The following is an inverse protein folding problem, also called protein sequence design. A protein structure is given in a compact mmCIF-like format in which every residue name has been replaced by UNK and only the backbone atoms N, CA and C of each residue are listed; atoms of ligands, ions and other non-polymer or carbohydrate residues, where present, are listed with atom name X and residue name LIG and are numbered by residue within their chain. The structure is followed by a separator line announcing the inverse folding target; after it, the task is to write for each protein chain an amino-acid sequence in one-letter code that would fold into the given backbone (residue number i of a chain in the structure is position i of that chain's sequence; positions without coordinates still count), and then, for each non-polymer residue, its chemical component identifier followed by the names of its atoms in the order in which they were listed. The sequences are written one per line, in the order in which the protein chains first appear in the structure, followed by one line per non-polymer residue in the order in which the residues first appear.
data_IF_196418277639
#
_entry.id   IF_196418277639
#
_cell.length_a   1.000
_cell.length_b   1.000
_cell.length_c   1.000
_cell.angle_alpha   90.00
_cell.angle_beta   90.00
_cell.angle_gamma   90.00
#
_symmetry.space_group_name_H-M   'P 1'
#
loop_
_entity.id
_entity.type
_entity.pdbx_description
1 polymer ?
#
# COMPACT_ATOMS: atom_id res chain seq x y z
N UNK A 1 9.54 -18.11 -9.22
CA UNK A 1 10.35 -17.75 -8.74
C UNK A 1 11.51 -18.41 -8.44
N UNK A 2 12.51 -18.14 -8.43
CA UNK A 2 13.49 -18.62 -7.98
C UNK A 2 14.81 -18.47 -6.90
N UNK A 3 15.12 -19.50 -6.18
CA UNK A 3 15.68 -19.27 -5.22
C UNK A 3 16.95 -20.45 -4.50
N UNK A 4 17.68 -20.02 -4.23
CA UNK A 4 18.29 -20.80 -3.07
C UNK A 4 18.40 -20.75 -1.75
N UNK A 5 18.11 -21.47 -0.92
CA UNK A 5 17.58 -21.24 0.75
C UNK A 5 18.73 -22.21 1.56
N UNK A 6 19.80 -22.29 0.75
CA UNK A 6 21.00 -23.79 1.85
C UNK A 6 21.82 -23.04 2.62
N UNK A 7 21.94 -21.36 2.55
CA UNK A 7 23.11 -20.96 3.00
C UNK A 7 22.93 -19.25 3.39
N UNK A 8 22.79 -18.60 2.14
CA UNK A 8 22.17 -17.52 1.85
C UNK A 8 21.11 -17.15 1.42
N UNK A 9 20.01 -16.80 1.45
CA UNK A 9 18.89 -16.10 0.56
C UNK A 9 19.17 -15.54 -0.65
N UNK A 10 18.94 -15.69 -1.56
CA UNK A 10 19.03 -15.14 -2.79
C UNK A 10 17.74 -15.74 -3.69
N UNK A 11 16.64 -14.98 -3.58
CA UNK A 11 15.08 -15.21 -3.83
C UNK A 11 15.02 -14.08 -4.81
N UNK A 12 14.51 -14.13 -6.55
CA UNK A 12 13.50 -13.39 -6.71
C UNK A 12 12.88 -13.31 -7.45
N UNK A 13 12.09 -12.85 -7.05
CA UNK A 13 10.63 -12.91 -7.75
C UNK A 13 9.77 -11.52 -8.22
N UNK A 14 9.37 -11.95 -9.34
CA UNK A 14 8.65 -11.27 -10.51
C UNK A 14 7.03 -11.30 -10.41
N UNK A 15 6.44 -10.29 -10.09
CA UNK A 15 4.94 -10.07 -10.06
C UNK A 15 4.31 -9.99 -11.56
N UNK A 16 3.78 -10.49 -12.16
CA UNK A 16 3.55 -10.25 -13.89
C UNK A 16 2.25 -10.27 -13.81
N UNK A 17 0.93 -9.26 -13.40
CA UNK A 17 -0.56 -9.19 -13.25
C UNK A 17 -0.88 -9.88 -11.93
N UNK A 18 -0.56 -9.96 -11.34
CA UNK A 18 -0.96 -10.92 -10.14
C UNK A 18 -2.57 -10.56 -9.79
N UNK A 19 -3.38 -11.17 -9.46
CA UNK A 19 -4.86 -10.65 -9.25
C UNK A 19 -4.60 -10.76 -7.69
N UNK A 20 -5.52 -9.30 -7.27
CA UNK A 20 -5.52 -9.12 -5.95
C UNK A 20 -6.41 -10.70 -4.86
N UNK A 21 -7.59 -10.70 -5.93
CA UNK A 21 -8.21 -11.25 -5.10
C UNK A 21 -8.06 -12.45 -4.77
N UNK A 22 -6.67 -12.89 -5.06
CA UNK A 22 -5.95 -14.13 -4.06
C UNK A 22 -6.25 -13.54 -2.92
N UNK A 23 -6.44 -12.50 -2.06
CA UNK A 23 -5.86 -11.68 -0.46
C UNK A 23 -7.55 -12.22 -0.39
N UNK A 24 -8.55 -12.55 -0.63
CA UNK A 24 -10.24 -12.89 -0.68
C UNK A 24 -10.12 -14.07 0.21
N UNK A 25 -9.02 -15.01 -0.07
CA UNK A 25 -9.01 -16.77 1.04
C UNK A 25 -8.50 -16.31 2.70
N UNK A 26 -7.73 -15.28 2.46
CA UNK A 26 -7.12 -14.94 4.06
C UNK A 26 -8.10 -13.91 4.69
N UNK A 27 -9.33 -13.31 4.16
CA UNK A 27 -9.62 -12.15 4.51
C UNK A 27 -11.12 -11.80 4.11
N UNK A 28 -12.31 -12.85 4.57
CA UNK A 28 -13.60 -13.25 4.16
C UNK A 28 -14.12 -11.76 4.13
N UNK A 29 -15.18 -11.12 3.13
CA UNK A 29 -15.40 -10.02 2.87
C UNK A 29 -15.00 -8.69 2.46
N UNK A 30 -13.38 -9.42 2.13
CA UNK A 30 -12.50 -8.42 1.64
C UNK A 30 -12.92 -7.94 0.13
N UNK A 31 -13.35 -8.95 -0.52
CA UNK A 31 -12.94 -8.49 -1.51
C UNK A 31 -12.82 -7.85 -2.88
N UNK A 32 -11.23 -8.01 -2.48
CA UNK A 32 -10.47 -7.54 -3.04
C UNK A 32 -10.24 -8.15 -4.64
N UNK A 33 -10.33 -6.94 -5.51
CA UNK A 33 -10.07 -6.41 -7.03
C UNK A 33 -8.75 -6.29 -7.29
N UNK A 34 -8.65 -6.04 -8.75
CA UNK A 34 -7.70 -5.45 -9.00
C UNK A 34 -6.07 -6.62 -9.46
N UNK A 35 -5.42 -5.80 -9.31
CA UNK A 35 -3.59 -6.16 -10.04
C UNK A 35 -2.72 -6.00 -9.88
N UNK A 36 -1.69 -6.64 -9.20
CA UNK A 36 -0.01 -6.53 -8.62
C UNK A 36 0.37 -6.76 -9.80
N UNK A 37 1.85 -5.73 -10.23
CA UNK A 37 2.87 -6.40 -10.50
C UNK A 37 3.96 -5.75 -9.99
N UNK A 38 4.91 -6.21 -10.36
CA UNK A 38 6.41 -5.57 -9.77
C UNK A 38 7.96 -6.66 -9.10
N UNK A 39 8.86 -6.55 -8.77
CA UNK A 39 9.54 -7.12 -8.32
C UNK A 39 10.15 -6.80 -6.70
N UNK A 40 10.48 -8.03 -5.95
CA UNK A 40 10.99 -8.39 -5.12
C UNK A 40 11.97 -8.96 -5.16
N UNK A 41 13.42 -8.50 -4.68
CA UNK A 41 14.38 -9.30 -4.48
C UNK A 41 14.92 -9.37 -2.98
N UNK A 42 15.30 -10.59 -2.24
CA UNK A 42 15.67 -10.94 -0.58
C UNK A 42 16.99 -11.55 -1.13
N UNK A 43 17.55 -11.08 -0.14
CA UNK A 43 19.02 -11.38 0.05
C UNK A 43 19.71 -11.86 1.32
N UNK A 44 20.58 -12.03 1.58
CA UNK A 44 21.04 -11.90 3.05
C UNK A 44 21.22 -13.53 3.72
N UNK A 45 21.23 -13.63 5.00
CA UNK A 45 20.46 -14.82 5.76
C UNK A 45 19.10 -14.55 6.53
N UNK A 46 19.08 -16.18 6.52
CA UNK A 46 17.31 -16.09 7.05
C UNK A 46 17.42 -15.64 8.35
N UNK A 47 18.28 -15.30 9.09
CA UNK A 47 17.80 -14.43 10.82
C UNK A 47 18.29 -12.91 10.29
N UNK A 48 19.35 -12.67 9.53
CA UNK A 48 19.16 -10.87 8.96
C UNK A 48 18.74 -10.72 7.18
N UNK A 49 17.70 -10.92 7.12
CA UNK A 49 17.74 -10.65 5.64
C UNK A 49 17.35 -9.34 4.72
N UNK A 50 17.39 -8.82 3.86
CA UNK A 50 17.69 -7.83 2.87
C UNK A 50 16.84 -8.06 1.99
N UNK A 51 15.72 -6.87 2.29
CA UNK A 51 15.04 -7.08 1.11
C UNK A 51 15.23 -5.39 0.15
N UNK A 52 14.74 -5.62 -0.93
CA UNK A 52 14.44 -4.61 -1.82
C UNK A 52 13.24 -4.79 -2.63
N UNK A 53 11.79 -3.90 -2.95
CA UNK A 53 10.84 -4.06 -3.61
C UNK A 53 10.53 -2.59 -4.43
N UNK A 54 9.95 -2.93 -5.50
CA UNK A 54 9.06 -1.89 -6.15
C UNK A 54 8.03 -2.99 -6.91
N UNK A 55 6.81 -2.31 -6.40
CA UNK A 55 5.89 -2.52 -6.48
C UNK A 55 4.66 -1.95 -7.33
N UNK A 56 3.87 -2.27 -7.91
CA UNK A 56 2.86 -1.49 -8.64
C UNK A 56 1.21 -2.22 -8.79
N UNK A 57 0.38 -1.46 -8.12
CA UNK A 57 -1.03 -2.50 -7.86
C UNK A 57 -1.93 -1.08 -8.77
N UNK A 58 -2.88 -2.07 -9.80
CA UNK A 58 -3.52 -1.43 -10.62
C UNK A 58 -5.17 -1.63 -10.32
N UNK A 59 -5.76 -0.49 -10.39
CA UNK A 59 -7.58 -0.99 -10.40
C UNK A 59 -7.67 -1.94 -8.82
N UNK A 60 -7.14 -1.47 -7.80
CA UNK A 60 -7.41 -1.78 -6.32
C UNK A 60 -8.55 -1.50 -5.61
N UNK A 61 -9.02 -2.49 -5.43
CA UNK A 61 -10.43 -2.19 -4.56
C UNK A 61 -11.10 -3.31 -3.70
N UNK A 62 -11.66 -2.86 -2.78
CA UNK A 62 -12.14 -3.74 -1.78
C UNK A 62 -14.15 -3.45 -1.19
N UNK A 63 -14.19 -4.46 -0.96
CA UNK A 63 -15.62 -3.79 -0.50
C UNK A 63 -16.41 -2.44 0.33
N UNK A 64 -15.37 -2.57 1.11
CA UNK A 64 -15.14 -1.06 2.01
C UNK A 64 -15.17 -0.29 1.51
N UNK A 65 -13.73 -0.39 0.40
CA UNK A 65 -13.54 1.71 -0.58
C UNK A 65 -15.14 1.73 -1.49
N UNK A 66 -15.42 0.80 -1.81
CA UNK A 66 -16.14 0.34 -3.23
C UNK A 66 -17.67 0.98 -2.38
N UNK A 67 -17.79 0.21 -0.90
CA UNK A 67 -19.08 0.69 -0.06
C UNK A 67 -19.04 2.21 0.51
N UNK A 68 -17.59 3.18 0.38
CA UNK A 68 -16.99 4.36 0.46
C UNK A 68 -17.23 5.73 -0.93
N UNK A 69 -17.54 5.11 -2.15
CA UNK A 69 -17.39 5.33 -3.27
C UNK A 69 -16.53 5.44 -3.58
N UNK A 70 -15.53 4.51 -3.35
CA UNK A 70 -13.91 4.92 -4.57
C UNK A 70 -13.81 4.11 -5.18
N UNK A 71 -13.57 4.85 -6.04
CA UNK A 71 -13.03 3.99 -7.53
C UNK A 71 -11.85 3.30 -7.48
N UNK A 72 -11.58 2.47 -8.98
CA UNK A 72 -10.64 2.11 -8.83
C UNK A 72 -9.03 2.87 -8.67
N UNK A 73 -8.12 2.36 -7.53
CA UNK A 73 -7.13 3.20 -7.25
C UNK A 73 -5.48 2.52 -7.53
N UNK A 74 -5.04 3.37 -8.32
CA UNK A 74 -3.65 2.69 -8.66
C UNK A 74 -2.88 3.03 -7.32
N UNK A 75 -1.86 1.77 -6.72
CA UNK A 75 -0.79 2.39 -6.04
C UNK A 75 0.34 1.92 -6.02
N UNK A 76 1.50 2.60 -6.22
CA UNK A 76 3.23 2.20 -6.33
C UNK A 76 3.56 2.19 -5.41
N UNK A 77 4.36 1.88 -4.72
CA UNK A 77 5.59 1.51 -3.65
C UNK A 77 6.77 0.43 -4.04
N UNK A 78 7.63 1.33 -3.13
CA UNK A 78 9.20 0.85 -3.15
C UNK A 78 9.53 1.05 -1.84
N UNK A 79 10.62 -0.04 -1.68
CA UNK A 79 11.44 0.22 0.03
C UNK A 79 12.51 -0.77 -0.25
N UNK A 80 13.18 -0.74 0.89
CA UNK A 80 13.96 -1.67 1.59
C UNK A 80 14.10 -1.88 3.12
N UNK A 81 13.64 -3.32 2.74
CA UNK A 81 14.18 -3.93 4.77
C UNK A 81 15.44 -4.40 4.90
N UNK A 82 16.24 -3.89 5.45
CA UNK A 82 17.16 -4.45 6.62
C UNK A 82 17.74 -4.45 7.39
N UNK A 83 19.05 -4.77 8.55
CA UNK A 83 18.95 -4.79 9.78
C UNK A 83 17.35 -4.19 10.58
N UNK A 84 16.10 -5.08 10.55
CA UNK A 84 15.27 -4.84 11.25
C UNK A 84 14.40 -3.61 11.09
N UNK A 85 14.80 -2.60 10.02
CA UNK A 85 14.32 -1.78 9.75
C UNK A 85 13.39 -1.70 8.02
N UNK A 86 12.33 -1.44 8.46
CA UNK A 86 11.65 -1.09 6.80
C UNK A 86 11.48 0.43 6.70
N UNK A 87 12.10 0.89 5.19
CA UNK A 87 12.02 2.24 4.65
C UNK A 87 11.43 2.15 3.09
N UNK A 88 10.55 2.98 3.50
CA UNK A 88 9.36 3.09 1.85
C UNK A 88 9.04 3.97 1.78
N UNK A 89 8.52 4.21 0.21
CA UNK A 89 8.07 5.22 -0.21
C UNK A 89 6.43 4.36 -0.96
N UNK A 90 5.41 5.11 -1.05
CA UNK A 90 3.97 4.82 -2.03
C UNK A 90 3.30 6.02 -2.31
N UNK A 91 2.84 6.02 -3.25
CA UNK A 91 2.14 6.82 -4.03
C UNK A 91 0.50 6.23 -4.52
N UNK A 92 -0.55 6.95 -3.58
CA UNK A 92 -1.96 6.76 -4.15
C UNK A 92 -2.38 7.37 -4.64
N UNK A 93 -3.31 6.70 -5.87
CA UNK A 93 -4.22 7.84 -6.48
C UNK A 93 -5.14 7.06 -7.38
N UNK A 94 -6.05 7.92 -8.48
CA UNK A 94 -7.41 7.09 -8.43
C UNK A 94 -7.47 8.49 -9.78
N UNK A 95 -8.67 8.25 -10.99
CA UNK A 95 -8.75 9.02 -11.26
C UNK A 95 -10.23 10.18 -11.10
N UNK A 96 -10.60 10.29 -10.30
CA UNK A 96 -11.80 11.40 -9.05
C UNK A 96 -10.75 12.32 -8.72
N UNK A 97 -9.29 12.52 -8.65
CA UNK A 97 -8.42 13.08 -8.63
C UNK A 97 -7.89 12.84 -6.89
N UNK A 98 -8.37 11.70 -6.35
CA UNK A 98 -6.82 11.46 -5.30
C UNK A 98 -5.25 11.79 -5.85
N UNK A 99 -4.70 11.63 -4.76
CA UNK A 99 -3.76 11.87 -5.08
C UNK A 99 -2.73 11.81 -3.91
N UNK A 100 -2.28 11.01 -3.07
CA UNK A 100 -1.80 11.13 -1.43
C UNK A 100 -0.33 10.23 -1.48
N UNK A 101 0.85 10.90 -1.09
CA UNK A 101 1.79 9.93 -1.61
C UNK A 101 2.65 10.04 -0.11
N UNK A 102 3.33 9.20 0.41
CA UNK A 102 3.97 9.18 2.07
C UNK A 102 5.04 8.05 1.57
N UNK A 103 5.26 7.80 3.05
CA UNK A 103 6.53 6.63 3.18
C UNK A 103 7.07 6.77 4.85
N UNK A 104 8.33 6.52 4.75
CA UNK A 104 9.29 6.87 6.03
C UNK A 104 9.49 5.28 6.56
N UNK A 105 10.04 4.74 7.79
CA UNK A 105 10.32 3.66 8.48
C UNK A 105 9.47 3.20 9.52
N UNK A 106 9.50 1.88 9.48
CA UNK A 106 9.66 1.30 10.36
C UNK A 106 10.32 0.20 11.30
N UNK A 107 10.78 0.52 12.51
CA UNK A 107 11.39 -0.81 13.20
C UNK A 107 10.80 -1.76 13.05
N UNK A 108 11.36 -2.49 13.19
CA UNK A 108 10.35 -4.52 13.31
C UNK A 108 10.68 -4.93 14.46
N UNK A 109 11.83 -4.80 14.84
CA UNK A 109 12.69 -4.99 16.36
C UNK A 109 12.65 -4.99 17.99
N UNK A 110 11.62 -5.70 18.39
CA UNK A 110 11.09 -5.36 19.81
C UNK A 110 9.82 -4.63 19.23
N UNK A 111 9.11 -3.59 20.09
CA UNK A 111 8.15 -2.58 19.92
C UNK A 111 8.53 -1.78 18.75
N UNK A 112 7.53 -2.17 17.53
CA UNK A 112 7.67 -1.30 16.39
C UNK A 112 7.50 -0.16 16.77
N UNK A 113 8.53 0.48 16.00
CA UNK A 113 8.77 2.30 16.15
C UNK A 113 8.30 2.93 14.58
N UNK A 114 7.45 3.59 14.45
CA UNK A 114 6.72 4.06 13.46
C UNK A 114 7.56 5.55 13.10
N UNK A 115 7.77 6.01 12.17
CA UNK A 115 8.33 7.26 11.52
C UNK A 115 7.80 7.27 10.31
N UNK A 116 6.10 7.83 9.96
CA UNK A 116 5.73 7.96 8.76
C UNK A 116 5.37 9.00 8.01
N UNK A 117 5.23 10.11 7.33
CA UNK A 117 4.58 10.93 6.37
C UNK A 117 4.08 10.52 5.31
N UNK A 118 2.73 11.35 5.09
CA UNK A 118 1.86 11.30 4.09
C UNK A 118 1.05 12.94 4.47
N UNK A 119 1.35 13.12 2.65
CA UNK A 119 0.79 13.99 2.07
C UNK A 119 -0.17 13.87 1.14
N UNK A 120 -0.92 14.81 0.64
CA UNK A 120 -1.77 14.96 -0.87
C UNK A 120 -3.24 15.50 -0.42
N UNK A 121 -3.41 14.83 -1.93
CA UNK A 121 -4.89 16.08 -1.61
C UNK A 121 -6.00 14.57 -1.98
N UNK A 122 -7.42 15.14 -1.48
CA UNK A 122 -8.63 14.09 -1.29
C UNK A 122 -9.66 14.84 -1.55
N UNK A 123 -10.06 14.22 -2.65
CA UNK A 123 -11.39 15.08 -2.87
C UNK A 123 -12.62 14.68 -1.52
N UNK A 124 -13.67 15.89 -1.77
CA UNK A 124 -14.80 15.70 -0.76
C UNK A 124 -15.81 14.93 -1.91
N UNK A 125 -15.70 14.53 -2.87
CA UNK A 125 -16.55 13.64 -3.63
C UNK A 125 -17.11 12.68 -3.27
N UNK A 126 -16.30 12.01 -1.87
CA UNK A 126 -16.26 10.48 -1.61
C UNK A 126 -17.06 10.80 -0.34
N UNK A 127 -16.56 11.76 0.15
CA UNK A 127 -17.97 12.37 1.34
C UNK A 127 -19.05 12.83 1.11
N UNK A 128 -18.76 13.76 -0.65
CA UNK A 128 -20.35 13.68 -1.22
C UNK A 128 -21.07 12.92 -1.43
N UNK A 129 -20.75 11.67 -2.42
CA UNK A 129 -21.17 10.79 -2.53
C UNK A 129 -22.36 9.94 -1.92
N UNK A 130 -22.05 9.97 -0.53
CA UNK A 130 -22.74 10.07 0.51
C UNK A 130 -24.02 10.54 1.11
N UNK A 131 -24.00 12.29 0.81
CA UNK A 131 -24.26 13.44 1.80
C UNK A 131 -25.67 13.30 0.33
N UNK A 132 -24.91 13.50 -0.69
CA UNK A 132 -25.63 13.83 -2.21
C UNK A 132 -27.09 13.02 -1.99
N UNK A 133 -26.90 11.05 -1.22
CA UNK A 133 -27.78 10.91 -1.41
C UNK A 133 -29.11 11.40 -0.44
N UNK A 134 -28.39 12.18 0.49
CA UNK A 134 -29.05 13.20 1.75
C UNK A 134 -29.72 14.35 0.84
N UNK A 135 -29.65 15.24 -0.23
CA UNK A 135 -29.72 16.37 -0.60
C UNK A 135 -28.97 16.97 -0.66
N UNK A 136 -27.21 17.04 -0.25
CA UNK A 136 -26.44 17.79 0.67
C UNK A 136 -25.25 17.87 -0.71
N UNK A 137 -24.68 18.64 -1.45
CA UNK A 137 -23.58 18.88 -1.74
C UNK A 137 -22.37 19.32 -1.67
N UNK A 138 -21.13 18.65 -1.82
CA UNK A 138 -19.59 18.93 -1.57
C UNK A 138 -18.72 18.70 -2.35
N UNK A 139 -18.38 20.18 -2.63
CA UNK A 139 -17.25 20.47 -3.73
C UNK A 139 -15.80 21.28 -3.78
N UNK A 140 -15.08 20.04 -3.93
CA UNK A 140 -13.63 20.66 -3.96
C UNK A 140 -13.00 19.52 -3.44
N UNK A 141 -11.41 19.96 -2.77
CA UNK A 141 -10.25 18.64 -2.36
C UNK A 141 -9.70 19.40 -0.97
N UNK A 142 -9.66 18.73 -0.04
CA UNK A 142 -8.83 18.62 0.78
C UNK A 142 -7.33 18.27 0.82
N UNK A 143 -6.37 19.30 1.51
CA UNK A 143 -5.02 18.77 1.01
C UNK A 143 -4.71 18.23 2.75
N UNK A 144 -4.17 17.22 2.99
CA UNK A 144 -4.08 16.39 3.76
C UNK A 144 -2.62 16.49 4.48
N UNK A 145 -1.81 16.55 5.75
CA UNK A 145 -0.88 16.48 5.90
C UNK A 145 -0.65 15.50 7.18
N UNK A 146 -0.23 14.62 7.46
CA UNK A 146 -0.42 13.43 8.63
C UNK A 146 0.90 12.79 8.40
N UNK A 147 1.32 12.91 9.91
CA UNK A 147 2.68 12.51 10.01
C UNK A 147 2.37 11.20 11.77
N UNK A 148 2.59 10.40 11.36
CA UNK A 148 2.64 9.55 12.42
C UNK A 148 4.20 9.03 13.02
N UNK A 149 4.08 9.35 14.52
CA UNK A 149 5.27 8.88 15.59
C UNK A 149 5.50 8.45 16.48
N UNK A 150 6.45 6.97 16.85
CA UNK A 150 6.39 6.73 18.19
C UNK A 150 6.26 5.21 17.80
N UNK A 151 5.97 4.46 19.19
CA UNK A 151 5.46 3.10 19.26
C UNK A 151 4.58 2.58 18.57
N UNK A 152 4.20 1.45 18.09
CA UNK A 152 2.81 0.77 17.88
C UNK A 152 2.19 0.12 19.03
#
# INVERSE_FOLDING_TARGET
VTGKVAQALDINANLARVPISLANSFSPGLDAAGSISGTVKVTGQPSTPSVAFNIDAAGVQTSQTRGAGLGGMNVSSSGTFAGNKLAFDANISDDAGLGLKGGGSVTTAGTPTLALDFNGKVPFSFLAAKLAAQGLALNGTANVDVQVRGPA
#
